data_IF_867912062014
#
_entry.id   IF_867912062014
#
_cell.length_a   1.000
_cell.length_b   1.000
_cell.length_c   1.000
_cell.angle_alpha   90.00
_cell.angle_beta   90.00
_cell.angle_gamma   90.00
#
_symmetry.space_group_name_H-M   'P 1'
#
loop_
_entity.id
_entity.type
_entity.pdbx_description
1 polymer ?
#
# COMPACT_ATOMS: atom_id res chain seq x y z
N UNK A 1 9.63 -2.21 -7.11
CA UNK A 1 8.97 -3.60 -6.28
C UNK A 1 10.02 -3.36 -5.75
N UNK A 2 11.31 -3.76 -5.96
CA UNK A 2 12.83 -4.12 -5.30
C UNK A 2 13.24 -2.90 -3.72
N UNK A 3 12.91 -2.06 -4.16
CA UNK A 3 12.93 -0.54 -3.04
C UNK A 3 12.42 -0.88 -1.95
N UNK A 4 11.72 -1.76 -1.84
CA UNK A 4 10.62 -2.21 -0.40
C UNK A 4 11.61 -3.05 0.56
N UNK A 5 13.12 -3.74 -0.26
CA UNK A 5 14.21 -4.05 0.52
C UNK A 5 14.71 -2.74 0.96
N UNK A 6 15.02 -1.37 0.78
CA UNK A 6 15.56 -0.18 1.39
C UNK A 6 14.77 0.56 1.76
N UNK A 7 14.31 0.61 2.68
CA UNK A 7 13.30 1.12 3.43
C UNK A 7 14.23 2.88 3.23
N UNK A 8 15.49 2.77 3.87
CA UNK A 8 15.80 4.19 4.49
C UNK A 8 16.12 4.65 3.42
N UNK A 9 16.33 3.83 1.91
CA UNK A 9 16.64 4.54 0.72
C UNK A 9 14.97 5.22 0.51
N UNK A 10 14.30 4.63 0.39
CA UNK A 10 12.93 5.45 -0.01
C UNK A 10 12.81 6.58 0.73
N UNK A 11 12.63 6.24 2.66
CA UNK A 11 12.86 7.70 3.35
C UNK A 11 13.55 8.60 2.94
N UNK A 12 14.36 8.59 2.04
CA UNK A 12 15.66 9.71 1.93
C UNK A 12 15.47 10.48 0.53
N UNK A 13 14.38 9.19 -0.40
CA UNK A 13 13.81 9.92 -1.87
C UNK A 13 12.93 10.56 -1.66
N UNK A 14 11.70 10.03 -0.68
CA UNK A 14 10.56 10.81 -0.16
C UNK A 14 10.81 11.71 0.19
N UNK A 15 11.38 12.28 1.19
CA UNK A 15 11.91 13.71 1.98
C UNK A 15 12.60 14.43 0.79
N UNK A 16 13.41 13.64 0.02
CA UNK A 16 14.12 15.29 -1.17
C UNK A 16 12.51 15.91 -1.59
N UNK A 17 12.10 14.67 -2.45
CA UNK A 17 11.10 14.94 -3.47
C UNK A 17 9.81 16.08 -2.58
N UNK A 18 9.50 15.30 -1.45
CA UNK A 18 8.54 16.73 -0.39
C UNK A 18 9.46 17.59 -0.21
N UNK A 19 10.40 17.91 -0.03
CA UNK A 19 11.30 19.48 0.46
C UNK A 19 11.41 20.01 -0.88
N UNK A 20 11.37 19.37 -2.48
CA UNK A 20 11.30 20.18 -3.33
C UNK A 20 9.88 20.48 -4.38
N UNK A 21 9.04 20.17 -3.86
CA UNK A 21 7.87 19.97 -4.38
C UNK A 21 6.71 21.09 -3.32
N UNK A 22 6.16 22.64 -3.79
CA UNK A 22 5.68 23.09 -3.58
C UNK A 22 3.81 23.03 -3.21
N UNK A 23 3.32 22.30 -4.07
CA UNK A 23 2.09 22.27 -4.10
C UNK A 23 1.61 20.94 -4.80
N UNK A 24 2.32 20.04 -5.31
CA UNK A 24 1.74 18.61 -5.39
C UNK A 24 2.37 17.55 -4.07
N UNK A 25 1.14 16.78 -3.93
CA UNK A 25 0.79 15.79 -2.40
C UNK A 25 2.31 14.56 -3.72
N UNK A 26 3.07 14.33 -1.88
CA UNK A 26 4.16 13.42 -2.45
C UNK A 26 3.05 11.93 -2.02
N UNK A 27 3.20 11.00 -2.90
CA UNK A 27 2.92 9.85 -2.43
C UNK A 27 3.47 8.25 -2.74
N UNK A 28 2.98 7.18 -2.27
CA UNK A 28 4.26 6.17 -2.30
C UNK A 28 2.89 5.04 -2.77
N UNK A 29 3.19 4.25 -3.75
CA UNK A 29 2.64 2.92 -4.56
C UNK A 29 3.51 1.91 -4.68
N UNK A 30 3.11 0.58 -3.68
CA UNK A 30 4.08 -0.50 -3.31
C UNK A 30 3.00 -1.60 -3.34
N UNK A 31 3.51 -2.51 -3.12
CA UNK A 31 3.34 -4.23 -2.82
C UNK A 31 3.30 -4.11 -1.72
N UNK A 32 2.84 -5.38 -0.92
CA UNK A 32 2.32 -5.70 0.44
C UNK A 32 3.77 -6.72 0.90
N UNK A 33 4.62 -6.75 0.08
CA UNK A 33 6.21 -7.76 0.01
C UNK A 33 6.79 -8.11 -1.01
N UNK A 34 7.59 -8.36 -0.78
CA UNK A 34 8.43 -9.36 -1.63
C UNK A 34 8.68 -10.87 -1.62
N UNK A 35 8.69 -11.56 -2.20
CA UNK A 35 8.90 -13.13 -1.91
C UNK A 35 10.38 -13.42 -1.05
N UNK A 36 11.44 -12.66 -0.96
CA UNK A 36 12.57 -12.44 0.08
C UNK A 36 11.93 -11.80 1.40
N UNK A 37 10.95 -11.20 1.48
CA UNK A 37 10.71 -9.86 2.53
C UNK A 37 8.97 -9.95 2.44
N UNK A 38 8.47 -10.36 2.87
CA UNK A 38 7.17 -10.77 2.97
C UNK A 38 6.16 -10.62 4.36
N UNK A 39 7.07 -10.29 5.50
CA UNK A 39 6.43 -10.15 6.72
C UNK A 39 5.59 -9.08 7.04
N UNK A 40 4.51 -9.01 8.15
CA UNK A 40 4.11 -7.95 8.93
C UNK A 40 5.38 -7.17 9.25
N UNK A 41 5.92 -7.52 10.06
CA UNK A 41 7.06 -6.76 10.37
C UNK A 41 7.89 -6.02 9.00
N UNK A 42 8.21 -6.73 8.12
CA UNK A 42 8.93 -6.13 7.00
C UNK A 42 8.42 -4.80 6.10
N UNK A 43 6.62 -4.87 6.44
CA UNK A 43 5.92 -4.15 5.69
C UNK A 43 5.68 -2.98 6.26
N UNK A 44 5.56 -3.16 7.84
CA UNK A 44 5.32 -2.08 8.52
C UNK A 44 6.93 -1.50 8.85
N UNK A 45 7.42 -1.81 8.80
CA UNK A 45 9.23 -0.75 8.33
C UNK A 45 8.98 -0.11 7.02
N UNK A 46 8.70 -0.39 6.38
CA UNK A 46 8.57 0.04 4.84
C UNK A 46 7.73 1.09 5.35
N UNK A 47 6.23 1.23 5.52
CA UNK A 47 5.29 1.96 5.73
C UNK A 47 5.67 2.64 6.59
N UNK A 48 6.49 3.18 7.82
CA UNK A 48 7.05 3.97 8.85
C UNK A 48 8.07 4.39 8.22
N UNK A 49 9.10 4.02 7.40
CA UNK A 49 10.06 5.00 6.75
C UNK A 49 9.37 5.81 5.51
N UNK A 50 8.68 4.90 4.90
CA UNK A 50 7.74 6.25 4.11
C UNK A 50 7.08 7.19 4.14
N UNK A 51 6.85 7.07 5.83
CA UNK A 51 5.91 7.87 6.16
C UNK A 51 6.87 8.70 7.39
N UNK A 52 7.86 8.68 7.91
CA UNK A 52 8.90 9.62 7.91
C UNK A 52 9.63 10.14 6.78
N UNK A 53 9.84 9.94 5.68
CA UNK A 53 10.23 10.73 4.44
C UNK A 53 8.70 11.77 4.05
N UNK A 54 7.63 11.78 4.82
CA UNK A 54 6.81 13.19 4.75
C UNK A 54 5.80 12.51 3.97
N UNK A 55 5.30 11.13 3.67
CA UNK A 55 4.53 10.06 2.93
C UNK A 55 3.06 10.04 3.99
N UNK A 56 1.62 10.96 4.19
CA UNK A 56 0.73 10.44 4.81
C UNK A 56 -0.44 9.57 3.45
N UNK A 57 -0.05 9.52 2.44
CA UNK A 57 -1.34 8.18 1.56
C UNK A 57 -0.26 7.48 0.98
N UNK A 58 -0.85 6.28 1.08
CA UNK A 58 0.17 5.09 0.09
C UNK A 58 -1.37 4.30 -0.66
N UNK A 59 -0.76 3.79 -1.78
CA UNK A 59 -1.72 3.09 -2.76
C UNK A 59 -0.76 1.29 -2.67
N UNK A 60 -1.45 1.10 -2.19
CA UNK A 60 -1.26 -0.65 -1.63
C UNK A 60 -1.72 -1.73 -2.58
N UNK A 61 -0.79 -2.64 -3.62
CA UNK A 61 -1.26 -3.50 -4.68
C UNK A 61 -1.04 -4.30 -3.44
N UNK A 62 -2.63 -5.53 -3.16
CA UNK A 62 -2.86 -6.21 -2.18
C UNK A 62 -2.18 -7.51 -2.74
N UNK A 63 -0.42 -7.46 -2.92
CA UNK A 63 0.21 -8.82 -4.07
C UNK A 63 1.42 -8.84 -3.70
N UNK A 64 2.10 -9.79 -3.18
CA UNK A 64 3.36 -9.85 -3.04
C UNK A 64 4.09 -9.55 -4.36
N UNK A 65 5.21 -8.97 -4.59
CA UNK A 65 6.18 -8.94 -5.82
C UNK A 65 7.26 -10.24 -5.43
N UNK A 66 6.82 -10.99 -6.58
CA UNK A 66 8.27 -12.12 -6.88
C UNK A 66 9.22 -11.72 -8.14
N UNK A 67 10.12 -11.51 -7.24
CA UNK A 67 11.35 -11.29 -7.60
C UNK A 67 12.56 -11.98 -8.97
N UNK A 68 12.58 -12.39 -9.58
CA UNK A 68 13.65 -13.57 -10.25
C UNK A 68 12.73 -14.70 -10.91
N UNK A 69 11.69 -14.57 -10.98
CA UNK A 69 10.61 -15.71 -10.67
C UNK A 69 9.15 -15.51 -11.81
N UNK A 70 9.03 -14.20 -11.72
CA UNK A 70 7.80 -14.23 -12.43
C UNK A 70 8.19 -12.89 -13.47
N UNK A 71 7.70 -12.35 -14.59
CA UNK A 71 7.20 -11.44 -15.05
C UNK A 71 6.38 -10.22 -14.90
N UNK A 72 6.73 -9.54 -15.24
CA UNK A 72 5.36 -8.55 -14.53
C UNK A 72 3.75 -8.13 -14.59
N UNK A 73 3.54 -9.08 -15.98
CA UNK A 73 2.03 -9.45 -16.17
C UNK A 73 1.86 -10.63 -15.07
N UNK A 74 2.52 -11.37 -14.58
CA UNK A 74 2.73 -12.64 -14.07
C UNK A 74 2.20 -12.78 -12.54
N UNK A 75 3.27 -11.34 -12.14
CA UNK A 75 2.98 -10.75 -10.88
C UNK A 75 1.86 -9.84 -10.22
N UNK A 76 1.35 -9.57 -11.79
CA UNK A 76 -0.46 -9.41 -11.26
C UNK A 76 -1.59 -10.37 -11.22
N UNK A 77 -0.84 -11.43 -11.67
CA UNK A 77 -2.33 -12.37 -11.53
C UNK A 77 -1.78 -13.88 -11.14
N UNK A 78 -0.92 -13.95 -10.67
CA UNK A 78 -0.47 -15.08 -10.08
C UNK A 78 -0.37 -15.23 -8.59
N UNK A 79 0.67 -14.51 -7.62
CA UNK A 79 0.77 -14.12 -6.20
C UNK A 79 -1.00 -13.59 -5.64
N UNK A 80 -1.58 -14.77 -4.53
CA UNK A 80 -2.54 -14.43 -4.39
C UNK A 80 -3.23 -13.06 -3.92
N UNK A 81 -4.28 -12.17 -3.84
CA UNK A 81 -4.58 -11.40 -3.12
C UNK A 81 -4.98 -11.42 -1.49
N UNK A 82 -4.58 -10.25 -1.02
CA UNK A 82 -4.23 -10.40 0.63
C UNK A 82 -4.96 -8.86 0.76
N UNK A 83 -6.31 -8.77 0.68
CA UNK A 83 -6.92 -7.42 1.34
C UNK A 83 -6.80 -6.84 2.84
N UNK A 84 -6.81 -8.45 3.66
CA UNK A 84 -7.10 -8.38 4.74
C UNK A 84 -5.50 -7.45 5.79
N UNK A 85 -4.52 -7.34 4.70
CA UNK A 85 -3.10 -6.81 4.99
C UNK A 85 -3.58 -5.73 4.59
N UNK A 86 -4.32 -4.89 3.74
CA UNK A 86 -4.47 -3.76 3.98
C UNK A 86 -5.28 -2.84 5.13
N UNK A 87 -6.81 -3.80 5.20
CA UNK A 87 -7.41 -3.75 6.56
C UNK A 87 -6.32 -3.23 7.69
N UNK A 88 -5.87 -3.90 7.86
CA UNK A 88 -4.78 -4.09 8.92
C UNK A 88 -3.74 -3.08 9.28
N UNK A 89 -3.34 -2.33 7.89
CA UNK A 89 -2.64 -1.30 7.43
C UNK A 89 -3.76 0.11 8.05
N UNK A 90 -4.68 0.29 7.98
CA UNK A 90 -5.48 1.17 7.89
C UNK A 90 -5.85 1.29 9.69
N UNK A 91 -6.09 0.54 10.45
CA UNK A 91 -5.95 0.02 11.84
C UNK A 91 -4.81 0.56 12.24
N UNK A 92 -3.59 -0.07 12.08
CA UNK A 92 -2.24 0.16 12.35
C UNK A 92 -1.78 1.38 12.53
N UNK A 93 -2.09 2.37 11.30
CA UNK A 93 -2.01 3.66 11.14
C UNK A 93 -3.03 4.51 11.24
N UNK A 94 -3.75 4.96 11.60
CA UNK A 94 -4.78 5.86 11.55
C UNK A 94 -5.10 7.05 11.17
N UNK A 95 -3.65 7.56 11.24
CA UNK A 95 -3.19 9.26 10.55
C UNK A 95 -2.62 8.63 9.33
N UNK A 96 -2.64 7.77 8.47
CA UNK A 96 -2.39 7.70 7.19
C UNK A 96 -3.57 7.20 5.95
N UNK A 97 -3.61 7.12 5.26
CA UNK A 97 -4.43 7.37 4.09
C UNK A 97 -3.80 5.95 3.26
N UNK A 98 -4.90 4.57 3.31
CA UNK A 98 -4.28 3.74 2.66
C UNK A 98 -5.36 3.48 1.45
N UNK A 99 -4.90 3.44 0.17
CA UNK A 99 -5.57 3.11 -1.25
C UNK A 99 -5.57 1.39 -1.56
N UNK A 100 -6.31 0.61 -1.30
CA UNK A 100 -6.91 -0.54 -1.61
C UNK A 100 -6.25 -0.41 -3.75
N UNK A 101 -5.29 -1.12 -4.00
CA UNK A 101 -5.19 -1.86 -5.22
C UNK A 101 -4.96 -3.31 -5.94
N UNK A 102 -5.50 -3.82 -6.66
CA UNK A 102 -5.85 -4.70 -7.49
C UNK A 102 -6.73 -6.28 -7.49
N UNK A 103 -7.01 -6.00 -8.23
CA UNK A 103 -8.04 -7.10 -8.48
C UNK A 103 -9.85 -7.00 -8.37
N UNK A 104 -9.71 -5.79 -7.77
CA UNK A 104 -10.85 -4.88 -7.57
C UNK A 104 -11.78 -4.87 -9.44
N UNK A 105 -12.75 -5.00 -9.95
CA UNK A 105 -13.11 -4.88 -10.99
C UNK A 105 -14.71 -4.21 -11.15
N UNK A 106 -15.49 -4.47 -10.28
CA UNK A 106 -16.75 -3.81 -10.53
C UNK A 106 -17.07 -2.69 -9.22
N UNK A 107 -18.17 -1.81 -9.27
CA UNK A 107 -18.06 -0.83 -8.16
C UNK A 107 -18.48 -1.68 -6.59
N UNK A 108 -19.79 -2.95 -7.20
CA UNK A 108 -20.13 -3.51 -5.67
C UNK A 108 -18.86 -3.90 -4.76
N UNK A 109 -17.87 -4.57 -5.49
CA UNK A 109 -16.69 -5.39 -5.23
C UNK A 109 -16.11 -3.99 -4.35
N UNK A 110 -15.69 -2.48 -4.38
CA UNK A 110 -14.98 -1.34 -4.34
C UNK A 110 -16.00 -1.02 -2.86
N UNK A 111 -17.52 -0.74 -3.55
CA UNK A 111 -18.00 -0.38 -2.22
C UNK A 111 -17.91 -1.05 -1.12
N UNK A 112 -18.06 -2.73 -1.11
CA UNK A 112 -18.12 -3.76 -0.17
C UNK A 112 -16.39 -3.83 0.65
N UNK A 113 -15.45 -3.48 -0.09
CA UNK A 113 -14.25 -3.42 0.32
C UNK A 113 -13.67 -2.49 1.00
N UNK A 114 -14.71 -1.29 1.26
CA UNK A 114 -14.64 0.13 1.46
C UNK A 114 -14.77 -0.24 2.96
N UNK A 115 -16.07 -1.18 3.14
CA UNK A 115 -17.01 -1.06 4.24
C UNK A 115 -18.15 0.15 3.96
N UNK A 116 -18.64 0.95 3.10
CA UNK A 116 -18.96 1.86 2.76
C UNK A 116 -20.77 1.12 3.07
N UNK A 117 -21.64 1.82 4.23
CA UNK A 117 -22.91 1.46 4.02
C UNK A 117 -23.60 2.50 3.39
N UNK A 118 -23.96 2.17 2.16
CA UNK A 118 -24.35 3.14 1.25
C UNK A 118 -25.53 4.09 1.49
N UNK A 119 -26.46 3.18 2.41
CA UNK A 119 -27.82 3.89 3.05
C UNK A 119 -27.82 4.95 4.27
N UNK A 120 -26.72 4.81 4.70
CA UNK A 120 -26.59 5.50 5.77
C UNK A 120 -24.96 6.53 5.81
N UNK A 121 -24.59 6.43 4.45
CA UNK A 121 -23.34 7.21 4.01
C UNK A 121 -22.06 7.11 5.18
N UNK A 122 -22.62 6.22 5.63
CA UNK A 122 -21.24 5.89 6.93
C UNK A 122 -20.32 4.80 6.16
N UNK A 123 -19.34 4.60 6.98
CA UNK A 123 -18.03 3.43 7.15
C UNK A 123 -18.74 2.72 8.03
N UNK A 124 -18.73 1.73 7.78
CA UNK A 124 -19.19 0.74 8.80
C UNK A 124 -17.85 0.46 9.67
N UNK A 125 -18.77 1.19 11.22
CA UNK A 125 -17.75 0.91 12.14
C UNK A 125 -17.65 -0.53 12.73
N UNK A 126 -17.28 -0.63 13.21
CA UNK A 126 -17.13 -2.69 14.19
C UNK A 126 -17.68 -1.75 15.15
#
# INVERSE_FOLDING_TARGET
>A
AELMLEPDLVRQIVSEMKRRTTSAEVTVKCRIGLNVRDTWGDLVKFVLASKEGGVNKMIIHARICVLNGLSPAQNRNVPPLRYDIVSRLVEAFPDMKFVLNGGVRFYEEADNLLGFDATTREYKTE
#
